data_IF_857230545975
#
_entry.id   IF_857230545975
#
_cell.length_a   1.000
_cell.length_b   1.000
_cell.length_c   1.000
_cell.angle_alpha   90.00
_cell.angle_beta   90.00
_cell.angle_gamma   90.00
#
_symmetry.space_group_name_H-M   'P 1'
#
loop_
_entity.id
_entity.type
_entity.pdbx_description
1 polymer ?
#
# COMPACT_ATOMS: atom_id res chain seq x y z
N UNK A 1 -0.88 -21.59 -7.65
CA UNK A 1 -2.11 -20.70 -7.68
C UNK A 1 -1.49 -19.94 -8.60
N UNK A 2 -0.03 -19.69 -9.26
CA UNK A 2 -0.17 -18.71 -10.53
C UNK A 2 0.05 -19.16 -11.74
N UNK A 3 0.28 -20.60 -12.13
CA UNK A 3 0.23 -21.26 -13.43
C UNK A 3 -1.04 -21.45 -13.85
N UNK A 4 -2.41 -21.23 -13.11
CA UNK A 4 -3.62 -21.17 -13.77
C UNK A 4 -4.78 -20.67 -12.84
N UNK A 5 -4.95 -19.55 -12.97
CA UNK A 5 -4.96 -18.60 -12.42
C UNK A 5 -6.97 -19.15 -11.71
N UNK A 6 -7.75 -19.80 -13.10
CA UNK A 6 -9.15 -20.46 -13.05
C UNK A 6 -9.28 -21.76 -12.12
N UNK A 7 -7.56 -21.97 -11.45
CA UNK A 7 -8.21 -23.02 -10.45
C UNK A 7 -8.70 -22.91 -9.25
N UNK A 8 -8.67 -21.33 -8.69
CA UNK A 8 -9.45 -20.91 -7.62
C UNK A 8 -11.08 -20.82 -7.60
N UNK A 9 -11.71 -21.00 -8.87
CA UNK A 9 -12.86 -20.94 -8.96
C UNK A 9 -13.64 -21.91 -9.45
N UNK A 10 -12.59 -23.08 -9.92
CA UNK A 10 -12.77 -24.34 -10.00
C UNK A 10 -12.43 -25.77 -9.30
N UNK A 11 -11.08 -25.08 -8.23
CA UNK A 11 -10.80 -26.25 -8.10
C UNK A 11 -11.56 -26.48 -6.69
N UNK A 12 -12.20 -27.76 -6.43
CA UNK A 12 -12.79 -28.80 -5.41
C UNK A 12 -12.59 -28.35 -3.60
N UNK A 13 -11.34 -27.98 -3.30
CA UNK A 13 -10.33 -27.43 -2.19
C UNK A 13 -11.04 -26.52 -1.67
N UNK A 14 -11.62 -25.50 -3.02
CA UNK A 14 -12.06 -23.58 -2.45
C UNK A 14 -13.48 -23.45 -2.41
N UNK A 15 -14.27 -24.77 -3.00
CA UNK A 15 -15.71 -24.60 -3.01
C UNK A 15 -16.12 -24.21 -1.86
N UNK A 16 -15.77 -25.09 -0.31
CA UNK A 16 -16.35 -24.83 0.63
C UNK A 16 -15.28 -23.51 1.67
N UNK A 17 -14.78 -22.69 1.25
CA UNK A 17 -13.59 -22.31 1.74
C UNK A 17 -14.19 -20.63 2.21
N UNK A 18 -14.84 -20.90 3.45
CA UNK A 18 -15.51 -20.16 4.39
C UNK A 18 -14.49 -18.71 4.57
N UNK A 19 -14.07 -17.81 4.20
CA UNK A 19 -13.72 -16.51 3.50
C UNK A 19 -14.51 -15.40 4.27
N UNK A 20 -14.10 -14.80 4.83
CA UNK A 20 -14.00 -13.26 5.80
C UNK A 20 -14.76 -11.95 4.43
N UNK A 21 -15.94 -11.62 4.38
CA UNK A 21 -16.80 -10.93 3.66
C UNK A 21 -15.83 -9.92 2.75
N UNK A 22 -14.93 -9.29 3.57
CA UNK A 22 -14.17 -8.38 3.30
C UNK A 22 -13.48 -9.00 2.07
N UNK A 23 -12.70 -10.54 2.57
CA UNK A 23 -11.77 -11.09 0.89
C UNK A 23 -12.78 -10.84 -0.47
N UNK A 24 -14.80 -11.55 -0.07
CA UNK A 24 -15.19 -10.63 -1.30
C UNK A 24 -15.36 -10.26 -2.15
N UNK A 25 -15.47 -9.10 -1.27
CA UNK A 25 -15.81 -7.55 -1.87
C UNK A 25 -14.14 -7.01 -2.48
N UNK A 26 -13.36 -7.14 -1.88
CA UNK A 26 -11.84 -7.17 -2.18
C UNK A 26 -11.29 -7.90 -3.88
N UNK A 27 -12.25 -8.94 -3.96
CA UNK A 27 -12.30 -9.57 -5.48
C UNK A 27 -13.28 -9.13 -5.93
N UNK A 28 -13.83 -9.11 -6.27
CA UNK A 28 -15.18 -8.07 -6.93
C UNK A 28 -14.63 -6.48 -7.62
N UNK A 29 -14.33 -5.72 -6.43
CA UNK A 29 -13.90 -4.41 -6.54
C UNK A 29 -12.55 -4.78 -7.73
N UNK A 30 -11.47 -5.85 -7.42
CA UNK A 30 -10.31 -5.58 -8.14
C UNK A 30 -10.51 -6.23 -9.84
N UNK A 31 -11.75 -6.98 -9.95
CA UNK A 31 -12.00 -7.63 -10.86
C UNK A 31 -12.81 -7.19 -11.68
N UNK A 32 -13.23 -6.10 -10.98
CA UNK A 32 -14.65 -4.83 -11.27
C UNK A 32 -13.29 -3.89 -11.97
N UNK A 33 -12.22 -3.50 -11.66
CA UNK A 33 -11.24 -2.22 -12.00
C UNK A 33 -10.35 -3.27 -13.25
N UNK A 34 -9.90 -4.10 -13.36
CA UNK A 34 -9.09 -4.85 -13.29
C UNK A 34 -8.93 -6.25 -14.44
N UNK A 35 -10.02 -6.72 -14.51
CA UNK A 35 -10.56 -7.79 -14.87
C UNK A 35 -10.02 -9.25 -14.65
N UNK A 36 -9.09 -9.63 -15.79
CA UNK A 36 -7.98 -10.88 -15.23
C UNK A 36 -7.21 -10.53 -14.73
N UNK A 37 -6.62 -9.25 -14.58
CA UNK A 37 -5.16 -9.05 -14.26
C UNK A 37 -5.89 -8.53 -11.97
N UNK A 38 -6.70 -8.53 -11.79
CA UNK A 38 -7.79 -8.65 -10.43
C UNK A 38 -8.03 -9.62 -9.92
N UNK A 39 -8.27 -10.70 -11.22
CA UNK A 39 -7.72 -11.93 -10.36
C UNK A 39 -6.94 -12.34 -9.69
N UNK A 40 -5.68 -12.01 -11.32
CA UNK A 40 -4.44 -12.46 -10.52
C UNK A 40 -4.06 -11.86 -8.98
N UNK A 41 -4.43 -10.34 -8.94
CA UNK A 41 -4.12 -9.54 -7.72
C UNK A 41 -4.69 -10.07 -6.88
N UNK A 42 -6.04 -10.52 -6.84
CA UNK A 42 -6.81 -11.15 -5.59
C UNK A 42 -6.18 -12.32 -5.38
N UNK A 43 -5.41 -13.51 -5.88
CA UNK A 43 -4.64 -14.48 -5.69
C UNK A 43 -3.57 -14.18 -4.87
N UNK A 44 -2.61 -13.18 -5.13
CA UNK A 44 -1.58 -12.67 -4.52
C UNK A 44 -1.51 -11.84 -3.24
N UNK A 45 -3.38 -11.92 -3.13
CA UNK A 45 -3.40 -10.91 -1.74
C UNK A 45 -3.57 -12.24 -0.82
N UNK A 46 -4.62 -13.54 -1.08
CA UNK A 46 -4.53 -14.80 -0.56
C UNK A 46 -3.20 -15.75 -0.44
N UNK A 47 -2.23 -15.44 -1.33
CA UNK A 47 -0.96 -15.93 -0.94
C UNK A 47 -0.49 -14.92 0.39
N UNK A 48 -0.77 -14.31 0.70
CA UNK A 48 -0.60 -13.17 2.22
C UNK A 48 -0.79 -14.70 3.21
N UNK A 49 -1.88 -15.57 3.44
CA UNK A 49 -1.66 -16.54 4.09
C UNK A 49 -0.68 -17.63 4.24
N UNK A 50 0.27 -17.25 3.42
CA UNK A 50 1.39 -18.17 3.84
C UNK A 50 2.58 -17.46 4.83
N UNK A 51 2.22 -16.36 5.13
CA UNK A 51 2.94 -15.10 6.46
C UNK A 51 2.18 -15.24 7.16
N UNK A 52 0.48 -15.17 7.42
CA UNK A 52 -0.03 -14.37 8.59
C UNK A 52 -1.42 -15.41 8.52
N UNK A 53 -1.55 -15.07 9.49
CA UNK A 53 -3.42 -15.67 9.68
C UNK A 53 -4.10 -14.91 9.43
N UNK A 54 -5.66 -15.80 8.81
CA UNK A 54 -6.86 -15.66 8.07
C UNK A 54 -7.55 -14.21 8.95
N UNK A 55 -7.22 -14.65 9.69
CA UNK A 55 -7.62 -13.19 10.87
C UNK A 55 -6.93 -11.84 10.88
N UNK A 56 -5.81 -12.02 10.76
CA UNK A 56 -4.59 -11.04 10.05
C UNK A 56 -5.02 -10.32 8.75
N UNK A 57 -5.48 -11.19 7.99
CA UNK A 57 -5.41 -10.65 6.72
C UNK A 57 -6.76 -9.99 6.37
N UNK A 58 -8.01 -10.67 7.06
CA UNK A 58 -9.37 -10.43 7.18
C UNK A 58 -9.05 -8.64 7.56
N UNK A 59 -8.50 -8.18 8.69
CA UNK A 59 -8.53 -7.19 9.30
C UNK A 59 -7.62 -5.94 8.26
N UNK A 60 -6.58 -6.47 7.91
CA UNK A 60 -6.09 -5.48 6.49
C UNK A 60 -6.01 -5.27 5.99
N UNK A 61 -7.52 -6.61 5.06
CA UNK A 61 -8.52 -6.48 4.00
C UNK A 61 -9.15 -4.93 3.92
N UNK A 62 -10.04 -5.21 5.36
CA UNK A 62 -10.81 -4.59 5.34
C UNK A 62 -10.71 -2.99 5.86
N UNK A 63 -8.83 -2.58 6.40
CA UNK A 63 -8.58 -1.26 6.76
C UNK A 63 -8.48 -0.87 5.23
N UNK A 64 -7.52 -1.74 4.25
CA UNK A 64 -7.85 -1.36 2.47
C UNK A 64 -8.77 -1.17 2.19
N UNK A 65 -9.92 -1.43 2.39
CA UNK A 65 -11.58 -0.97 1.74
C UNK A 65 -11.78 0.10 1.55
N UNK A 66 -11.41 0.17 3.43
CA UNK A 66 -12.01 1.20 3.88
C UNK A 66 -11.10 2.66 3.44
N UNK A 67 -10.17 2.83 2.68
CA UNK A 67 -9.13 3.60 2.27
C UNK A 67 -8.82 3.28 0.75
N UNK A 68 -9.61 2.34 0.44
CA UNK A 68 -10.05 2.29 -1.11
C UNK A 68 -8.60 1.98 -1.71
N UNK A 69 -7.36 1.50 -1.04
CA UNK A 69 -6.31 1.04 -1.17
C UNK A 69 -5.94 -0.60 -2.11
N UNK A 70 -6.46 -1.06 -2.89
CA UNK A 70 -6.88 -2.18 -3.35
C UNK A 70 -5.48 -3.36 -3.45
N UNK A 71 -4.06 -3.00 -4.00
CA UNK A 71 -3.50 -3.72 -4.12
C UNK A 71 -2.43 -4.75 -3.25
N UNK A 72 -1.87 -5.76 -3.83
CA UNK A 72 -1.29 -6.63 -2.58
C UNK A 72 0.09 -5.81 -1.53
N UNK A 73 -0.05 -5.04 -2.40
CA UNK A 73 1.28 -4.39 -1.28
C UNK A 73 0.67 -3.52 -0.76
N UNK A 74 -0.24 -2.90 -0.91
CA UNK A 74 -0.97 -1.83 0.35
C UNK A 74 -1.37 -2.88 1.33
N UNK A 75 -2.07 -3.84 1.17
CA UNK A 75 -2.65 -5.01 2.09
C UNK A 75 -1.08 -5.56 2.71
N UNK A 76 -0.20 -6.03 2.46
CA UNK A 76 0.94 -6.43 2.83
C UNK A 76 1.88 -4.90 4.05
N UNK A 77 1.32 -3.81 3.61
CA UNK A 77 1.70 -2.86 3.96
C UNK A 77 0.89 -2.68 5.49
N UNK A 78 -0.47 -2.94 5.19
CA UNK A 78 -1.10 -2.76 6.88
C UNK A 78 -1.17 -4.15 7.29
N UNK A 79 -0.34 -5.33 6.80
CA UNK A 79 -0.68 -6.26 7.64
C UNK A 79 1.02 -5.89 8.73
N UNK A 80 2.00 -5.13 8.52
CA UNK A 80 2.88 -5.08 8.78
C UNK A 80 2.62 -3.79 9.75
N UNK A 81 1.73 -3.26 9.92
CA UNK A 81 1.27 -1.78 10.38
C UNK A 81 1.06 -2.68 12.23
N UNK A 82 1.70 -1.60 12.90
CA UNK A 82 1.45 -2.27 14.38
C UNK A 82 2.73 -3.24 14.89
N UNK A 83 3.40 -3.50 14.04
CA UNK A 83 4.23 -4.41 13.92
C UNK A 83 5.76 -3.46 14.28
N UNK A 84 5.50 -2.63 14.21
CA UNK A 84 6.59 -1.68 14.09
C UNK A 84 7.09 -1.48 15.71
N UNK A 85 7.93 -1.51 16.05
CA UNK A 85 8.55 -1.18 17.64
C UNK A 85 9.14 0.19 17.02
N UNK A 86 8.84 1.43 17.98
CA UNK A 86 8.78 2.49 17.95
C UNK A 86 10.64 3.12 17.64
N UNK A 87 10.89 3.15 17.51
CA UNK A 87 12.76 3.62 16.87
C UNK A 87 12.82 3.88 18.48
N UNK A 88 13.49 2.99 19.50
CA UNK A 88 14.08 3.60 20.90
C UNK A 88 15.11 5.18 20.47
N UNK A 89 13.99 5.75 21.17
CA UNK A 89 13.97 7.84 21.16
C UNK A 89 15.63 7.69 20.95
N UNK A 90 16.08 8.60 20.06
CA UNK A 90 17.81 8.59 20.03
C UNK A 90 18.34 10.00 21.44
N UNK A 91 18.65 9.25 22.02
CA UNK A 91 19.02 9.95 22.94
C UNK A 91 20.24 11.13 22.67
N UNK A 92 20.21 12.25 22.62
CA UNK A 92 20.95 13.71 22.08
C UNK A 92 21.99 14.42 23.12
N UNK A 93 21.39 13.15 24.11
CA UNK A 93 22.33 14.10 25.46
C UNK A 93 24.26 13.10 25.58
N UNK A 94 24.80 14.14 25.60
CA UNK A 94 26.59 13.63 25.54
C UNK A 94 26.81 13.49 24.11
N UNK A 95 26.18 13.64 23.34
CA UNK A 95 26.39 13.83 21.63
C UNK A 95 26.69 15.01 21.19
N UNK A 96 27.80 16.11 21.22
CA UNK A 96 27.26 17.44 21.32
C UNK A 96 27.58 17.53 19.49
N UNK A 97 28.08 16.82 18.90
CA UNK A 97 28.31 16.54 17.10
C UNK A 97 26.78 16.30 16.32
N UNK A 98 25.82 15.52 17.15
CA UNK A 98 24.50 15.68 16.97
C UNK A 98 23.44 16.68 17.77
N UNK A 99 23.83 17.99 18.58
CA UNK A 99 23.24 18.40 18.93
C UNK A 99 22.50 19.65 17.57
N UNK A 100 21.61 20.06 17.99
CA UNK A 100 20.63 21.18 16.99
C UNK A 100 21.51 21.94 16.18
N UNK A 101 21.86 21.87 15.32
CA UNK A 101 22.53 23.02 14.01
C UNK A 101 21.26 23.95 13.43
N UNK A 102 21.37 25.10 13.85
CA UNK A 102 20.53 26.17 13.12
C UNK A 102 21.05 26.29 11.55
N UNK A 103 20.01 25.49 10.97
CA UNK A 103 20.17 25.68 9.81
C UNK A 103 19.52 26.86 9.23
N UNK A 104 20.33 27.61 8.34
CA UNK A 104 19.97 28.84 7.88
C UNK A 104 18.74 28.84 6.58
N UNK A 105 17.95 29.55 6.98
CA UNK A 105 16.33 29.40 6.43
C UNK A 105 16.87 29.03 4.49
N UNK A 106 16.15 28.31 3.85
CA UNK A 106 16.51 28.21 2.47
C UNK A 106 16.43 29.31 1.34
N UNK A 107 17.47 29.65 0.93
CA UNK A 107 16.79 30.66 -0.21
C UNK A 107 15.81 30.51 -1.40
N UNK A 108 14.56 30.96 -0.57
CA UNK A 108 13.69 30.36 -2.17
C UNK A 108 13.74 30.82 -3.45
N UNK A 109 13.55 32.13 -3.07
CA UNK A 109 14.60 32.96 -4.53
C UNK A 109 15.05 32.47 -5.46
N UNK A 110 16.22 31.19 -5.24
CA UNK A 110 16.74 30.73 -6.46
C UNK A 110 15.91 29.45 -7.35
N UNK A 111 14.89 29.45 -6.64
CA UNK A 111 13.89 28.57 -7.12
C UNK A 111 12.87 29.41 -8.92
N UNK A 112 13.01 30.65 -8.40
CA UNK A 112 12.56 31.72 -9.61
C UNK A 112 13.67 31.94 -10.94
N UNK A 113 14.85 31.39 -10.32
CA UNK A 113 15.56 31.22 -11.81
C UNK A 113 14.90 29.77 -12.35
N UNK A 114 14.49 28.66 -12.14
CA UNK A 114 14.14 27.69 -12.64
C UNK A 114 12.50 27.92 -13.74
N UNK A 115 11.97 28.94 -13.26
CA UNK A 115 11.02 29.02 -13.96
C UNK A 115 11.34 30.09 -15.22
N UNK A 116 11.26 28.93 -16.42
CA UNK A 116 10.54 29.45 -17.43
C UNK A 116 9.18 30.97 -17.77
N UNK A 117 10.02 31.60 -18.69
CA UNK A 117 9.00 32.91 -18.98
C UNK A 117 8.01 32.19 -19.20
N UNK A 118 6.90 31.80 -18.87
CA UNK A 118 5.49 32.03 -19.41
C UNK A 118 5.50 32.43 -20.46
N UNK A 119 5.55 32.23 -21.94
CA UNK A 119 5.22 32.87 -22.87
C UNK A 119 3.70 32.86 -23.05
N UNK A 120 3.52 34.73 -23.06
CA UNK A 120 2.53 35.28 -22.67
C UNK A 120 1.68 35.02 -24.22
N UNK A 121 0.72 34.37 -24.06
CA UNK A 121 -0.15 33.83 -25.08
C UNK A 121 -1.18 35.25 -25.02
N UNK A 122 -1.05 36.39 -25.70
CA UNK A 122 -1.31 37.09 -26.06
C UNK A 122 -2.61 37.11 -26.86
N UNK A 123 -3.59 37.00 -26.48
CA UNK A 123 -4.79 37.08 -27.47
C UNK A 123 -5.48 38.76 -27.90
N UNK A 124 -5.11 38.73 -29.12
CA UNK A 124 -6.04 39.51 -29.97
C UNK A 124 -5.98 38.89 -31.76
#
# INVERSE_FOLDING_TARGET
MERKPGALDFGKPFDDWDLPEGLGVLRRRLEGELGSDGRREFIKVLRLLEICELGELARAVDRALAIGALTVEAVRLLLQDGREVPAKYFRLDGRPHLQGHEVPPPKLAIYDTLRHPEACHEKA
#
